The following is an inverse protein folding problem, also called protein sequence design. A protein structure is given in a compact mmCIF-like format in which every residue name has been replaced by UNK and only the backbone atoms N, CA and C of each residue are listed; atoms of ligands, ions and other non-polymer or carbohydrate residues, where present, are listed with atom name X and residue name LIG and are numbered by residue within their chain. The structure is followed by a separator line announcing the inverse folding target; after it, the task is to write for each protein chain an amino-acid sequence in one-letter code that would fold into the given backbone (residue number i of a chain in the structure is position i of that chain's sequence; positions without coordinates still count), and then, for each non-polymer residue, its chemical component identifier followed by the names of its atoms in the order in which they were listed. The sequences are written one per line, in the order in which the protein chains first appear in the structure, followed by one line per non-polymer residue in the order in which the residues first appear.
data_IF_480841145195
#
_entry.id   IF_480841145195
#
_cell.length_a   1.000
_cell.length_b   1.000
_cell.length_c   1.000
_cell.angle_alpha   90.00
_cell.angle_beta   90.00
_cell.angle_gamma   90.00
#
_symmetry.space_group_name_H-M   'P 1'
#
loop_
_entity.id
_entity.type
_entity.pdbx_description
1 polymer ?
#
# COMPACT_ATOMS: atom_id res chain seq x y z
N UNK A 1 8.92 -7.39 -8.83
CA UNK A 1 9.27 -7.11 -7.81
C UNK A 1 10.29 -6.01 -7.18
N UNK A 2 9.83 -5.05 -6.17
CA UNK A 2 10.10 -4.03 -6.03
C UNK A 2 10.39 -4.38 -4.29
N UNK A 3 11.45 -3.42 -3.67
CA UNK A 3 12.27 -3.54 -2.56
C UNK A 3 11.83 -2.33 -1.73
N UNK A 4 10.91 -1.98 -1.04
CA UNK A 4 10.97 -1.01 -0.16
C UNK A 4 11.78 -0.98 1.17
N UNK A 5 12.21 0.12 1.70
CA UNK A 5 13.19 0.53 3.11
C UNK A 5 11.69 0.55 4.24
N UNK A 6 12.06 -0.12 5.44
CA UNK A 6 10.50 0.09 6.00
C UNK A 6 10.87 0.50 7.59
N UNK A 7 12.51 1.03 7.48
CA UNK A 7 13.14 2.14 8.74
C UNK A 7 13.95 2.89 8.22
N UNK A 8 14.04 3.98 8.69
CA UNK A 8 14.99 5.29 8.59
C UNK A 8 16.28 4.70 8.77
N UNK A 9 16.76 3.33 9.73
CA UNK A 9 18.07 3.14 9.31
C UNK A 9 18.43 2.32 8.17
N UNK A 10 17.44 1.85 7.65
CA UNK A 10 17.60 0.85 6.40
C UNK A 10 17.69 -0.70 6.29
N UNK A 11 18.00 -1.04 7.87
CA UNK A 11 17.83 -2.34 7.93
C UNK A 11 17.13 -3.31 8.34
N UNK A 12 15.87 -2.78 7.95
CA UNK A 12 14.35 -3.47 7.45
C UNK A 12 14.15 -3.60 6.37
N UNK A 13 13.92 -4.46 5.40
CA UNK A 13 13.22 -3.78 4.14
C UNK A 13 11.43 -4.74 4.09
N UNK A 14 11.22 -4.95 2.98
CA UNK A 14 9.79 -4.56 2.62
C UNK A 14 9.91 -5.69 0.94
N UNK A 15 9.26 -6.47 0.41
CA UNK A 15 8.90 -6.71 -1.12
C UNK A 15 7.12 -6.44 -0.93
N UNK A 16 7.85 -5.74 -2.10
CA UNK A 16 6.19 -5.24 -2.81
C UNK A 16 6.20 -6.06 -4.48
N UNK A 17 5.13 -6.58 -4.80
CA UNK A 17 4.77 -7.37 -5.84
C UNK A 17 4.13 -5.99 -6.71
N UNK A 18 4.04 -6.09 -8.13
CA UNK A 18 3.44 -6.05 -9.03
C UNK A 18 1.88 -5.58 -9.27
N UNK A 19 1.39 -6.72 -8.80
CA UNK A 19 -0.22 -7.42 -8.04
C UNK A 19 0.36 -6.83 -6.53
N UNK A 20 0.39 -6.67 -5.97
CA UNK A 20 0.12 -5.49 -4.28
C UNK A 20 -0.09 -4.44 -5.17
N UNK A 21 0.58 -3.71 -6.21
CA UNK A 21 0.29 -2.02 -6.89
C UNK A 21 -0.66 -2.03 -7.08
N UNK A 22 -1.13 -2.89 -7.79
CA UNK A 22 -2.60 -2.98 -8.99
C UNK A 22 -3.61 -3.43 -7.90
N UNK A 23 -3.32 -4.12 -6.87
CA UNK A 23 -4.33 -4.57 -5.80
C UNK A 23 -4.62 -2.67 -5.53
N UNK A 24 -4.03 -2.19 -4.51
CA UNK A 24 -3.70 -0.91 -4.00
C UNK A 24 -4.62 0.60 -4.67
N UNK A 25 -4.20 0.23 -6.40
CA UNK A 25 -4.84 0.83 -7.10
C UNK A 25 -6.07 0.64 -7.44
N UNK A 26 -6.69 -0.69 -7.72
CA UNK A 26 -8.26 -1.33 -8.10
C UNK A 26 -8.79 -1.06 -6.83
N UNK A 27 -8.93 -0.88 -5.76
CA UNK A 27 -9.53 -0.50 -4.40
C UNK A 27 -9.52 0.98 -4.21
N UNK A 28 -8.11 1.46 -4.72
CA UNK A 28 -7.89 3.25 -4.61
C UNK A 28 -7.92 3.41 -2.69
N UNK A 29 -6.72 2.16 -2.40
CA UNK A 29 -6.92 2.55 -1.10
C UNK A 29 -6.07 3.69 -0.45
N UNK A 30 -5.07 4.29 -1.35
CA UNK A 30 -4.43 5.55 -0.76
C UNK A 30 -5.72 6.47 -1.20
N UNK A 31 -6.08 6.86 -1.92
CA UNK A 31 -7.31 8.20 -2.15
C UNK A 31 -7.61 8.39 -0.95
N UNK A 32 -7.75 9.62 -0.32
CA UNK A 32 -8.39 10.29 0.89
C UNK A 32 -7.50 9.44 2.21
N UNK A 33 -6.63 8.82 2.11
CA UNK A 33 -5.88 8.14 3.37
C UNK A 33 -5.25 9.15 4.07
N UNK A 34 -4.24 9.96 3.37
CA UNK A 34 -3.55 11.08 3.59
C UNK A 34 -4.39 12.17 4.04
N UNK A 35 -4.34 12.82 5.10
CA UNK A 35 -4.53 14.47 4.93
C UNK A 35 -4.13 15.17 4.26
N UNK A 36 -4.38 16.74 4.20
CA UNK A 36 -3.88 17.56 3.40
C UNK A 36 -2.37 18.15 3.94
N UNK A 37 -1.53 17.46 5.02
CA UNK A 37 -0.48 17.72 5.42
C UNK A 37 0.52 16.90 5.24
N UNK A 38 0.11 15.74 4.30
CA UNK A 38 0.94 14.59 3.70
C UNK A 38 1.62 13.74 5.12
N UNK A 39 1.88 13.96 6.03
CA UNK A 39 2.16 13.10 7.04
C UNK A 39 1.52 11.69 7.21
N UNK A 40 1.97 11.08 7.20
CA UNK A 40 2.24 9.15 7.31
C UNK A 40 2.36 9.24 9.27
N UNK A 41 1.83 8.68 9.73
CA UNK A 41 1.53 8.27 10.82
C UNK A 41 1.06 7.17 11.22
N UNK A 42 1.27 6.14 12.84
CA UNK A 42 0.53 5.09 12.77
C UNK A 42 -0.63 4.57 12.76
N UNK A 43 -1.69 6.02 13.23
CA UNK A 43 -2.31 6.21 13.27
C UNK A 43 -3.29 6.17 11.79
N UNK A 44 -2.42 6.88 10.68
CA UNK A 44 -2.85 6.73 9.43
C UNK A 44 -3.02 5.09 8.99
N UNK A 45 -1.83 4.08 9.24
CA UNK A 45 -1.48 3.13 8.85
C UNK A 45 -2.87 1.86 9.62
N UNK A 46 -3.29 2.54 10.71
CA UNK A 46 -3.87 2.10 11.19
C UNK A 46 -5.60 2.29 10.34
N UNK A 47 -5.88 3.88 9.99
CA UNK A 47 -6.69 3.45 9.43
C UNK A 47 -7.25 3.06 8.16
N UNK A 48 -5.45 2.62 7.50
CA UNK A 48 -6.01 2.00 6.27
C UNK A 48 -5.87 0.32 6.75
N UNK A 49 -5.49 0.06 7.79
CA UNK A 49 -5.82 -1.33 8.16
C UNK A 49 -7.56 -1.49 8.59
N UNK A 50 -8.03 -0.76 8.88
CA UNK A 50 -9.88 -0.71 9.18
C UNK A 50 -10.51 -0.75 8.07
N UNK A 51 -9.80 0.42 7.27
CA UNK A 51 -10.65 0.14 5.66
C UNK A 51 -10.71 -0.75 4.98
N UNK A 52 -9.31 -1.40 4.89
CA UNK A 52 -9.18 -2.91 3.53
C UNK A 52 -9.92 -4.02 5.19
N UNK A 53 -9.99 -4.00 5.92
CA UNK A 53 -10.83 -5.07 6.70
C UNK A 53 -12.34 -4.92 6.57
N UNK A 54 -12.99 -3.47 6.80
CA UNK A 54 -14.21 -3.01 6.06
C UNK A 54 -14.67 -3.57 4.86
N UNK A 55 -13.52 -3.60 3.64
CA UNK A 55 -13.84 -3.98 2.34
C UNK A 55 -13.61 -5.38 2.33
N UNK A 56 -12.95 -5.88 2.70
CA UNK A 56 -12.88 -7.81 3.32
C UNK A 56 -14.32 -8.08 3.28
N UNK A 57 -14.81 -7.37 4.81
CA UNK A 57 -16.39 -7.69 5.17
C UNK A 57 -17.18 -7.53 4.37
N UNK A 58 -17.48 -6.93 3.74
CA UNK A 58 -18.50 -5.72 2.83
C UNK A 58 -18.81 -6.68 1.41
N UNK A 59 -17.81 -7.78 0.81
CA UNK A 59 -17.83 -8.05 -0.26
C UNK A 59 -18.33 -9.57 0.27
N UNK A 60 -19.14 -9.90 -1.20
CA UNK A 60 -19.59 -10.95 -0.92
C UNK A 60 -19.16 -12.27 -2.13
N UNK A 61 -18.26 -11.85 -2.60
CA UNK A 61 -16.99 -12.27 -3.57
C UNK A 61 -15.66 -12.84 -3.01
N UNK A 62 -14.55 -13.73 -3.76
CA UNK A 62 -13.37 -13.98 -3.26
C UNK A 62 -12.52 -12.19 -3.02
N UNK A 63 -12.15 -12.48 -1.55
CA UNK A 63 -11.15 -11.30 -1.46
C UNK A 63 -10.00 -11.63 -1.75
N UNK A 64 -8.93 -12.82 -2.25
CA UNK A 64 -7.98 -12.94 -2.39
C UNK A 64 -6.93 -12.17 -2.25
N UNK A 65 -6.95 -11.39 -3.10
CA UNK A 65 -5.79 -9.78 -3.93
C UNK A 65 -6.21 -8.73 -2.98
N UNK A 66 -6.83 -8.73 -1.81
CA UNK A 66 -6.78 -7.98 -0.61
C UNK A 66 -6.07 -8.93 0.28
N UNK A 67 -6.41 -10.14 0.77
CA UNK A 67 -5.92 -10.92 1.59
C UNK A 67 -4.22 -11.35 1.60
N UNK A 68 -3.65 -11.24 0.12
CA UNK A 68 -2.47 -11.68 -0.12
C UNK A 68 -1.66 -10.14 0.07
N UNK A 69 -1.79 -9.03 -0.32
CA UNK A 69 -1.84 -7.81 -0.01
C UNK A 69 -1.27 -7.65 1.14
N UNK A 70 -2.19 -7.99 1.92
CA UNK A 70 -2.73 -7.88 3.68
C UNK A 70 -1.43 -8.40 4.43
N UNK A 71 -1.22 -10.21 3.89
CA UNK A 71 -0.24 -10.92 4.47
C UNK A 71 1.06 -10.32 4.08
N UNK A 72 0.85 -9.75 2.54
CA UNK A 72 2.70 -9.73 2.15
C UNK A 72 3.37 -8.19 2.63
N UNK A 73 2.29 -7.33 2.78
CA UNK A 73 2.71 -6.13 3.26
C UNK A 73 1.79 -5.38 4.00
N UNK A 74 0.54 -5.09 4.20
CA UNK A 74 -0.21 -4.32 5.24
C UNK A 74 0.35 -4.94 6.79
N UNK A 75 0.13 -5.95 6.55
CA UNK A 75 0.45 -6.91 8.41
C UNK A 75 1.85 -7.11 8.46
N UNK A 76 2.77 -7.09 7.72
CA UNK A 76 4.15 -7.54 8.11
C UNK A 76 4.62 -6.88 9.07
N UNK A 77 5.19 -7.33 9.71
CA UNK A 77 6.15 -6.83 11.26
C UNK A 77 6.98 -5.82 10.70
N UNK A 78 7.61 -5.71 9.78
CA UNK A 78 8.19 -4.27 9.43
C UNK A 78 7.17 -3.34 8.95
N UNK A 79 6.16 -3.40 8.73
CA UNK A 79 5.48 -1.90 8.32
C UNK A 79 4.98 -1.53 9.32
N UNK A 80 5.41 -0.29 8.76
CA UNK A 80 4.87 1.03 10.55
C UNK A 80 4.64 2.65 9.20
N UNK A 81 4.43 3.61 9.99
CA UNK A 81 4.51 4.96 9.51
C UNK A 81 5.58 4.94 8.19
N UNK A 82 6.62 4.69 8.33
CA UNK A 82 7.69 4.95 7.93
C UNK A 82 7.84 3.93 6.42
N UNK A 83 7.72 2.59 6.85
CA UNK A 83 7.38 1.81 6.09
C UNK A 83 5.68 2.29 4.34
N UNK A 84 4.88 2.39 5.11
CA UNK A 84 3.50 3.02 4.49
C UNK A 84 3.89 4.13 3.61
N UNK A 85 4.80 5.31 4.25
CA UNK A 85 5.34 6.29 3.15
C UNK A 85 6.09 6.56 2.44
N UNK A 86 7.11 4.76 2.22
CA UNK A 86 7.73 4.44 1.49
C UNK A 86 7.08 3.81 0.29
N UNK A 87 5.78 2.91 0.86
CA UNK A 87 5.03 2.50 -0.17
C UNK A 87 4.50 3.29 -0.89
N UNK A 88 3.86 4.49 -0.60
CA UNK A 88 2.64 5.25 -0.89
C UNK A 88 4.05 6.16 -2.02
N UNK A 89 4.84 6.10 -1.44
CA UNK A 89 5.96 6.65 -2.87
C UNK A 89 6.18 5.83 -4.00
N UNK A 90 6.48 4.61 -3.33
CA UNK A 90 6.82 3.76 -4.75
C UNK A 90 5.42 3.34 -5.59
N UNK A 91 4.16 3.27 -4.77
CA UNK A 91 2.87 3.32 -5.76
C UNK A 91 2.98 4.80 -6.87
N UNK A 92 2.90 5.91 -6.04
CA UNK A 92 2.72 6.84 -6.89
C UNK A 92 3.91 7.00 -8.02
N UNK A 93 5.10 6.78 -7.96
CA UNK A 93 5.79 6.57 -8.98
C UNK A 93 5.30 5.09 -10.05
N UNK A 94 5.38 4.19 -9.71
CA UNK A 94 4.55 3.08 -10.30
C UNK A 94 3.39 3.55 -11.15
N UNK A 95 2.64 4.09 -10.73
CA UNK A 95 1.48 5.18 -11.73
C UNK A 95 1.82 6.12 -12.78
N UNK A 96 2.70 6.48 -12.26
CA UNK A 96 3.08 7.78 -13.52
C UNK A 96 3.95 6.77 -14.58
N UNK A 97 4.65 5.49 -14.09
CA UNK A 97 4.83 5.45 -15.35
C UNK A 97 4.15 4.02 -16.30
N UNK A 98 2.84 4.25 -15.57
CA UNK A 98 1.81 3.59 -16.12
C UNK A 98 1.13 4.65 -17.52
N UNK A 99 1.11 5.50 -16.62
CA UNK A 99 0.16 6.77 -17.58
C UNK A 99 1.31 7.12 -18.99
N UNK A 100 2.61 6.71 -18.94
CA UNK A 100 3.61 6.92 -20.33
C UNK A 100 3.07 5.82 -20.74
N UNK A 101 2.87 4.57 -20.35
CA UNK A 101 2.72 3.39 -21.54
C UNK A 101 1.31 3.74 -22.38
N UNK A 102 0.50 4.47 -21.77
CA UNK A 102 -1.10 4.61 -22.62
C UNK A 102 -0.59 5.41 -23.73
N UNK A 103 0.18 6.43 -23.62
CA UNK A 103 -0.06 7.27 -24.47
C UNK A 103 1.38 7.30 -25.78
N UNK A 104 1.51 6.09 -26.10
CA UNK A 104 2.98 5.34 -27.15
C UNK A 104 1.74 4.19 -27.52
#
# INVERSE_FOLDING_TARGET
MYTIQANPSGTRSLEVSEENLATIEKYGLFRHLIDSNGIVDETVLDKLKLNIRSLIAAQEEDSKDLLDLCIDVIYHNNMKAFGLQQLIKLYLQWLSQQDTIEEE
#
